data_IF_563858586598
#
_entry.id   IF_563858586598
#
_cell.length_a   1.000
_cell.length_b   1.000
_cell.length_c   1.000
_cell.angle_alpha   90.00
_cell.angle_beta   90.00
_cell.angle_gamma   90.00
#
_symmetry.space_group_name_H-M   'P 1'
#
loop_
_entity.id
_entity.type
_entity.pdbx_description
1 polymer ?
#
# COMPACT_ATOMS: atom_id res chain seq x y z
N UNK A 1 8.47 -21.96 47.49
CA UNK A 1 7.33 -20.77 47.10
C UNK A 1 7.64 -22.04 45.47
N UNK A 2 6.91 -22.83 45.24
CA UNK A 2 7.22 -24.14 44.29
C UNK A 2 5.93 -23.09 43.14
N UNK A 3 6.54 -22.58 41.99
CA UNK A 3 5.37 -22.77 40.69
C UNK A 3 4.75 -23.90 40.21
N UNK A 4 3.57 -23.89 40.27
CA UNK A 4 2.85 -25.26 39.18
C UNK A 4 2.90 -25.33 38.12
N UNK A 5 3.42 -25.78 36.84
CA UNK A 5 3.65 -25.24 36.03
C UNK A 5 2.52 -26.46 35.25
N UNK A 6 1.46 -25.60 34.80
CA UNK A 6 0.11 -26.15 34.18
C UNK A 6 0.26 -26.35 33.13
N UNK A 7 0.39 -28.05 32.84
CA UNK A 7 0.23 -28.76 31.45
C UNK A 7 -1.17 -28.53 30.71
N UNK A 8 -1.23 -28.16 29.71
CA UNK A 8 -2.12 -27.87 28.49
C UNK A 8 -2.05 -29.37 27.60
N UNK A 9 -2.97 -29.85 27.72
CA UNK A 9 -3.21 -31.16 26.71
C UNK A 9 -3.79 -30.79 25.83
N UNK A 10 -3.42 -30.84 24.42
CA UNK A 10 -4.64 -30.87 23.14
C UNK A 10 -4.79 -32.19 23.01
N UNK A 11 -6.23 -32.57 22.52
CA UNK A 11 -6.63 -33.78 22.04
C UNK A 11 -7.12 -32.99 20.28
N UNK A 12 -6.68 -33.83 19.65
CA UNK A 12 -7.63 -34.08 17.89
C UNK A 12 -8.61 -34.76 17.87
N UNK A 13 -9.90 -34.82 17.67
CA UNK A 13 -10.89 -35.69 17.39
C UNK A 13 -11.13 -35.50 15.82
N UNK A 14 -11.59 -36.60 14.70
CA UNK A 14 -12.12 -36.31 13.57
C UNK A 14 -13.18 -36.33 13.93
N UNK A 15 -14.30 -35.21 13.27
CA UNK A 15 -15.88 -35.29 13.18
C UNK A 15 -16.15 -35.20 11.56
N UNK A 16 -17.53 -36.10 11.51
CA UNK A 16 -17.72 -35.48 9.93
C UNK A 16 -18.91 -34.75 10.37
N UNK A 17 -18.34 -33.66 9.35
CA UNK A 17 -19.16 -32.54 9.29
C UNK A 17 -19.92 -32.41 7.77
N UNK A 18 -21.28 -32.76 8.32
CA UNK A 18 -22.26 -32.10 7.07
C UNK A 18 -22.89 -31.41 6.91
N UNK A 19 -22.66 -30.31 6.01
CA UNK A 19 -22.85 -29.00 6.00
C UNK A 19 -22.42 -28.48 4.26
N UNK A 20 -23.18 -27.76 3.86
CA UNK A 20 -22.91 -26.77 2.83
C UNK A 20 -21.49 -25.79 3.53
N UNK A 21 -20.62 -25.30 3.00
CA UNK A 21 -19.60 -24.38 3.40
C UNK A 21 -19.86 -23.62 1.90
N UNK A 22 -19.91 -22.12 2.45
CA UNK A 22 -19.97 -20.90 1.41
C UNK A 22 -19.10 -20.36 2.08
N UNK A 23 -18.16 -19.88 1.25
CA UNK A 23 -17.37 -18.61 1.51
C UNK A 23 -18.16 -17.16 1.19
N UNK A 24 -18.56 -16.70 1.84
CA UNK A 24 -18.70 -14.61 1.82
C UNK A 24 -17.50 -13.73 2.00
N UNK A 25 -17.43 -13.05 0.90
CA UNK A 25 -16.30 -12.19 1.64
C UNK A 25 -16.90 -10.98 1.91
N UNK A 26 -16.98 -10.55 3.26
CA UNK A 26 -18.00 -9.32 3.88
C UNK A 26 -16.80 -8.78 4.69
N UNK A 27 -15.18 -8.59 4.18
CA UNK A 27 -14.12 -7.82 4.83
C UNK A 27 -14.31 -6.45 4.64
N UNK A 28 -14.81 -6.07 3.48
CA UNK A 28 -15.05 -4.82 3.29
C UNK A 28 -13.41 -4.24 2.49
N UNK A 29 -13.02 -5.05 2.33
CA UNK A 29 -11.27 -4.42 1.93
C UNK A 29 -11.32 -3.79 0.05
N UNK A 30 -10.78 -3.02 0.61
CA UNK A 30 -10.08 -2.23 -0.80
C UNK A 30 -9.59 -3.52 -1.87
N UNK A 31 -10.35 -3.92 -3.33
CA UNK A 31 -10.00 -4.81 -4.21
C UNK A 31 -9.38 -4.65 -4.67
N UNK A 32 -8.71 -4.82 -5.38
CA UNK A 32 -7.47 -4.62 -6.87
C UNK A 32 -8.40 -3.99 -7.94
N UNK A 33 -9.83 -3.58 -7.91
CA UNK A 33 -10.45 -2.93 -9.18
C UNK A 33 -10.38 -1.47 -8.41
N UNK A 34 -10.57 -1.26 -7.10
CA UNK A 34 -10.79 -0.27 -6.59
C UNK A 34 -9.51 0.63 -6.57
N UNK A 35 -8.59 0.04 -6.19
CA UNK A 35 -7.25 0.60 -6.32
C UNK A 35 -6.82 0.96 -7.22
N UNK A 36 -6.90 -0.06 -8.24
CA UNK A 36 -6.83 0.04 -10.16
C UNK A 36 -7.31 1.34 -10.93
N UNK A 37 -8.56 1.70 -9.53
CA UNK A 37 -8.92 3.18 -10.08
C UNK A 37 -8.64 4.34 -9.46
N UNK A 38 -8.32 3.99 -8.29
CA UNK A 38 -8.21 5.42 -7.33
C UNK A 38 -6.79 5.67 -7.64
N UNK A 39 -5.52 4.76 -7.58
CA UNK A 39 -4.70 5.22 -7.54
C UNK A 39 -4.18 6.25 -8.65
N UNK A 40 -4.60 6.04 -9.85
CA UNK A 40 -4.03 6.68 -11.52
C UNK A 40 -4.84 8.16 -11.06
N UNK A 41 -5.71 8.08 -10.32
CA UNK A 41 -6.27 9.87 -10.12
C UNK A 41 -5.74 10.74 -9.18
N UNK A 42 -5.15 9.67 -7.96
CA UNK A 42 -4.26 10.63 -6.87
C UNK A 42 -2.88 11.09 -7.44
N UNK A 43 -2.20 10.01 -8.52
CA UNK A 43 -0.91 10.54 -9.32
C UNK A 43 0.27 9.99 -8.01
N UNK A 44 0.37 9.17 -7.02
CA UNK A 44 1.32 9.44 -6.35
C UNK A 44 2.72 9.66 -7.01
N UNK A 45 3.59 10.25 -6.24
CA UNK A 45 5.37 10.18 -6.99
C UNK A 45 6.07 9.38 -6.03
N UNK A 46 5.27 8.32 -5.25
CA UNK A 46 6.28 6.64 -4.84
C UNK A 46 4.81 6.28 -4.11
N UNK A 47 5.33 5.08 -4.59
CA UNK A 47 4.01 4.07 -3.43
C UNK A 47 4.75 3.16 -2.94
N UNK A 48 4.33 2.89 -1.71
CA UNK A 48 5.29 1.40 -1.06
C UNK A 48 3.81 0.14 -0.37
N UNK A 49 4.33 -1.23 -1.18
CA UNK A 49 2.92 -1.94 -1.61
C UNK A 49 3.07 -2.87 0.03
N UNK A 50 2.63 -2.71 1.12
CA UNK A 50 2.62 -3.52 2.35
C UNK A 50 1.87 -4.46 2.66
N UNK A 51 1.64 -5.47 2.91
CA UNK A 51 0.99 -6.51 3.62
C UNK A 51 0.37 -7.10 2.41
N UNK A 52 0.37 -7.79 1.71
CA UNK A 52 0.44 -8.95 0.34
C UNK A 52 1.04 -9.76 -0.14
N UNK A 53 0.52 -10.73 -0.94
CA UNK A 53 1.14 -11.69 -1.64
C UNK A 53 2.17 -11.13 -2.52
N UNK A 54 3.57 -12.05 -2.49
CA UNK A 54 3.87 -10.97 -4.15
C UNK A 54 3.55 -11.27 -5.49
N UNK A 55 2.31 -12.26 -5.74
CA UNK A 55 1.66 -12.24 -6.71
C UNK A 55 1.00 -10.88 -7.16
N UNK A 56 0.26 -10.64 -5.61
CA UNK A 56 -0.77 -9.45 -5.55
C UNK A 56 0.02 -8.15 -5.93
N UNK A 57 1.49 -7.71 -5.16
CA UNK A 57 2.41 -6.98 -5.57
C UNK A 57 2.57 -6.71 -6.87
N UNK A 58 3.00 -8.21 -7.76
CA UNK A 58 3.11 -8.15 -8.86
C UNK A 58 1.89 -7.57 -9.56
N UNK A 59 0.57 -8.27 -9.80
CA UNK A 59 -0.19 -8.07 -10.44
C UNK A 59 -0.09 -6.49 -10.22
N UNK A 60 -0.57 -5.94 -9.08
CA UNK A 60 -0.50 -4.50 -9.69
C UNK A 60 0.57 -2.92 -10.10
N UNK A 61 1.55 -3.97 -9.94
CA UNK A 61 2.93 -3.23 -10.48
C UNK A 61 3.32 -3.38 -12.05
N UNK A 62 2.42 -4.50 -12.29
CA UNK A 62 1.37 -4.65 -14.12
C UNK A 62 0.91 -4.02 -14.32
N UNK A 63 -0.07 -4.02 -13.59
CA UNK A 63 -1.40 -2.70 -14.02
C UNK A 63 -1.37 -1.06 -13.85
N UNK A 64 -0.10 -1.06 -13.43
CA UNK A 64 0.12 0.62 -12.99
C UNK A 64 1.49 1.10 -14.19
N UNK A 65 2.32 -0.11 -14.51
CA UNK A 65 3.22 -0.11 -15.19
C UNK A 65 2.92 0.89 -16.73
N UNK A 66 1.77 0.48 -17.28
CA UNK A 66 1.04 1.16 -18.23
C UNK A 66 0.77 2.30 -18.64
N UNK A 67 0.71 3.13 -17.57
CA UNK A 67 0.13 4.14 -17.26
C UNK A 67 0.99 5.37 -16.95
N UNK A 68 0.95 5.94 -18.28
CA UNK A 68 1.75 7.17 -18.73
C UNK A 68 2.03 8.79 -17.31
N UNK A 69 0.80 8.30 -16.49
CA UNK A 69 0.64 9.59 -15.40
C UNK A 69 1.64 8.94 -14.71
N UNK A 70 1.93 7.42 -14.13
CA UNK A 70 1.97 6.62 -13.22
C UNK A 70 3.30 6.70 -12.49
N UNK A 71 3.65 6.93 -11.53
CA UNK A 71 5.04 6.81 -10.31
C UNK A 71 5.90 5.63 -11.16
N UNK A 72 6.86 5.19 -10.99
CA UNK A 72 7.90 4.50 -11.48
C UNK A 72 8.44 3.64 -10.23
N UNK A 73 8.38 4.74 -8.84
CA UNK A 73 8.81 4.32 -7.83
C UNK A 73 7.77 3.60 -7.05
N UNK A 74 7.97 2.05 -7.38
CA UNK A 74 6.95 1.23 -6.54
C UNK A 74 7.69 0.04 -6.10
N UNK A 75 7.52 0.17 -4.40
CA UNK A 75 8.49 -0.43 -3.61
C UNK A 75 7.44 -1.57 -3.01
N UNK A 76 8.01 -2.60 -2.82
CA UNK A 76 7.54 -3.92 -1.85
C UNK A 76 8.75 -4.89 -0.84
N UNK A 77 8.98 -3.67 0.18
CA UNK A 77 9.84 -4.47 1.03
C UNK A 77 9.25 -5.97 1.40
N UNK A 78 10.03 -6.44 2.04
CA UNK A 78 9.86 -8.28 2.47
C UNK A 78 9.78 -7.48 4.11
N UNK A 79 9.06 -8.68 4.83
CA UNK A 79 8.80 -8.43 6.30
C UNK A 79 9.74 -8.52 6.73
N UNK A 80 9.98 -7.01 7.56
CA UNK A 80 11.51 -7.26 8.83
C UNK A 80 12.42 -6.32 7.81
N UNK A 81 12.11 -5.93 6.58
CA UNK A 81 13.07 -5.06 5.64
C UNK A 81 12.96 -3.55 6.20
N UNK A 82 13.61 -2.88 6.29
CA UNK A 82 13.73 -1.25 6.51
C UNK A 82 14.60 -0.83 5.15
N UNK A 83 13.63 0.42 4.51
CA UNK A 83 13.89 1.56 3.73
C UNK A 83 13.44 2.75 3.60
N UNK A 84 14.24 3.54 3.44
CA UNK A 84 14.02 5.13 3.18
C UNK A 84 13.90 5.32 1.93
N UNK A 85 12.02 5.50 1.95
CA UNK A 85 11.32 6.28 0.76
C UNK A 85 11.34 7.75 0.99
N UNK A 86 11.85 8.27 0.38
CA UNK A 86 11.58 9.87 0.51
C UNK A 86 12.53 10.40 -1.00
N UNK A 87 11.99 11.54 -1.22
CA UNK A 87 12.49 12.35 -2.16
C UNK A 87 13.56 13.63 -1.51
N UNK A 88 14.50 13.55 -1.96
CA UNK A 88 15.21 14.88 -1.38
C UNK A 88 14.72 16.24 -1.81
N UNK A 89 13.71 16.85 -1.63
CA UNK A 89 13.08 17.60 -2.31
C UNK A 89 12.95 19.03 -1.22
N UNK A 90 14.14 20.25 -1.79
CA UNK A 90 14.35 21.22 -0.91
C UNK A 90 12.77 22.34 -1.38
N UNK A 91 12.33 22.62 -0.50
CA UNK A 91 11.20 23.43 -0.55
C UNK A 91 11.69 24.47 0.02
N UNK A 92 11.55 25.86 -0.95
CA UNK A 92 12.25 26.95 -0.71
C UNK A 92 10.89 27.80 -0.94
N UNK A 93 10.85 28.92 0.44
CA UNK A 93 9.96 29.74 0.36
C UNK A 93 10.07 31.52 -0.41
N UNK A 94 10.01 31.29 -1.46
CA UNK A 94 10.70 32.81 -1.95
C UNK A 94 9.36 33.62 -2.14
N UNK A 95 9.18 35.11 -1.42
CA UNK A 95 8.59 35.84 -1.57
C UNK A 95 9.00 36.71 -2.79
N UNK A 96 8.34 37.55 -3.46
CA UNK A 96 8.91 38.05 -4.74
C UNK A 96 8.53 39.34 -4.15
N UNK A 97 9.06 40.70 -4.79
CA UNK A 97 8.43 41.72 -4.29
C UNK A 97 7.69 42.40 -5.39
N UNK A 98 6.65 43.27 -5.15
CA UNK A 98 6.19 44.24 -5.96
C UNK A 98 6.62 44.20 -7.81
N UNK A 99 8.06 44.60 -7.48
CA UNK A 99 8.65 45.12 -8.76
C UNK A 99 8.66 43.86 -9.90
N UNK A 100 9.06 43.15 -9.20
CA UNK A 100 9.12 41.37 -9.96
C UNK A 100 7.91 40.65 -10.24
N UNK A 101 7.14 40.97 -9.18
CA UNK A 101 5.50 40.36 -9.44
C UNK A 101 4.80 40.88 -10.91
N UNK A 102 4.91 42.95 -10.55
CA UNK A 102 4.46 43.24 -12.13
C UNK A 102 4.89 42.80 -13.27
N UNK A 103 5.78 41.74 -13.83
CA UNK A 103 6.92 42.04 -14.73
C UNK A 103 6.65 40.35 -15.10
N UNK A 104 6.00 39.17 -14.70
CA UNK A 104 5.86 38.14 -14.71
C UNK A 104 4.45 38.16 -15.57
N UNK A 105 4.55 36.98 -16.61
CA UNK A 105 3.60 36.40 -17.08
C UNK A 105 3.36 34.57 -16.84
N UNK A 106 2.53 35.01 -15.97
CA UNK A 106 2.12 33.57 -15.95
C UNK A 106 1.37 32.96 -17.03
N UNK A 107 1.93 31.44 -17.97
CA UNK A 107 1.15 30.62 -18.68
C UNK A 107 0.89 29.72 -17.74
N UNK A 108 -0.42 29.47 -18.03
CA UNK A 108 -1.43 27.84 -17.14
C UNK A 108 -0.98 26.90 -18.29
#
# INVERSE_FOLDING_TARGET
PSRSTIEVCGQYRNHTVKCNVLTIDLEGKADGRALKTIIPQINPKTVVLINGTTTSHADFAESVAGLPAFTKQVFSPKVGEQGTFGHDTKSFSVRLGDSIMSSLRFSE
#
